data_IF_767572141166
#
_entry.id   IF_767572141166
#
_cell.length_a   1.000
_cell.length_b   1.000
_cell.length_c   1.000
_cell.angle_alpha   90.00
_cell.angle_beta   90.00
_cell.angle_gamma   90.00
#
_symmetry.space_group_name_H-M   'P 1'
#
loop_
_entity.id
_entity.type
_entity.pdbx_description
1 polymer ?
#
# COMPACT_ATOMS: atom_id res chain seq x y z
N UNK A 1 -0.51 -8.78 14.37
CA UNK A 1 -1.47 -10.29 13.45
C UNK A 1 -2.54 -10.70 14.60
N UNK A 2 -3.08 -10.98 13.76
CA UNK A 2 -4.45 -11.89 14.41
C UNK A 2 -3.91 -13.38 15.69
N UNK A 3 -4.61 -13.58 16.35
CA UNK A 3 -4.53 -14.59 17.34
C UNK A 3 -4.69 -15.60 16.22
N UNK A 4 -3.80 -17.11 16.54
CA UNK A 4 -4.13 -18.08 16.16
C UNK A 4 -5.24 -18.99 15.98
N UNK A 5 -6.19 -19.49 15.42
CA UNK A 5 -7.31 -19.75 15.49
C UNK A 5 -7.61 -20.72 16.78
N UNK A 6 -6.33 -21.65 17.00
CA UNK A 6 -6.69 -22.30 18.45
C UNK A 6 -6.98 -21.88 20.11
N UNK A 7 -6.04 -20.37 19.33
CA UNK A 7 -5.71 -19.13 20.78
C UNK A 7 -7.14 -18.83 20.86
N UNK A 8 -8.09 -18.45 20.08
CA UNK A 8 -9.18 -17.35 19.77
C UNK A 8 -10.27 -17.94 21.43
N UNK A 9 -10.36 -19.07 21.34
CA UNK A 9 -11.22 -19.35 23.13
C UNK A 9 -10.61 -18.64 24.14
N UNK A 10 -9.17 -18.19 24.43
CA UNK A 10 -8.20 -17.67 25.43
C UNK A 10 -8.22 -16.27 25.08
N UNK A 11 -8.48 -16.00 23.73
CA UNK A 11 -7.79 -14.27 23.44
C UNK A 11 -9.22 -13.73 22.98
N UNK A 12 -9.59 -12.92 23.99
CA UNK A 12 -10.68 -11.80 23.66
C UNK A 12 -10.43 -11.33 22.56
N UNK A 13 -11.42 -10.76 21.22
CA UNK A 13 -11.83 -9.70 20.33
C UNK A 13 -10.88 -8.64 20.94
N UNK A 14 -9.97 -8.18 20.05
CA UNK A 14 -9.40 -6.49 19.54
C UNK A 14 -10.34 -5.70 19.74
N UNK A 15 -11.56 -5.65 19.63
CA UNK A 15 -12.61 -4.81 19.54
C UNK A 15 -14.22 -5.31 20.04
N UNK A 16 -14.19 -6.02 21.17
CA UNK A 16 -15.33 -5.86 21.68
C UNK A 16 -16.62 -5.55 21.08
N UNK A 17 -16.58 -4.47 21.50
CA UNK A 17 -17.48 -3.17 20.99
C UNK A 17 -18.28 -3.15 19.49
N UNK A 18 -16.94 -3.28 18.36
CA UNK A 18 -17.42 -3.42 17.22
C UNK A 18 -18.22 -4.98 17.28
N UNK A 19 -17.53 -6.02 17.73
CA UNK A 19 -18.30 -7.02 17.57
C UNK A 19 -19.63 -7.40 17.99
N UNK A 20 -19.89 -6.48 19.02
CA UNK A 20 -21.20 -6.45 19.40
C UNK A 20 -22.12 -5.79 18.63
N UNK A 21 -21.87 -4.89 18.04
CA UNK A 21 -22.48 -3.88 16.90
C UNK A 21 -23.15 -4.77 15.93
N UNK A 22 -22.01 -5.50 15.67
CA UNK A 22 -22.16 -6.47 14.10
C UNK A 22 -23.34 -7.94 15.04
N UNK A 23 -23.00 -8.22 16.12
CA UNK A 23 -23.79 -9.27 16.59
C UNK A 23 -25.75 -8.96 16.95
N UNK A 24 -25.96 -7.36 16.91
CA UNK A 24 -27.16 -6.71 17.29
C UNK A 24 -27.03 -7.01 16.16
N UNK A 25 -27.13 -6.52 15.35
CA UNK A 25 -27.36 -6.32 13.82
C UNK A 25 -27.84 -7.82 13.12
N UNK A 26 -26.91 -8.47 13.24
CA UNK A 26 -27.05 -9.97 12.70
C UNK A 26 -28.55 -10.73 13.68
N UNK A 27 -28.61 -10.76 14.87
CA UNK A 27 -29.92 -10.77 15.43
C UNK A 27 -31.10 -9.76 15.18
N UNK A 28 -31.21 -8.60 14.86
CA UNK A 28 -32.01 -7.63 14.63
C UNK A 28 -33.03 -7.47 12.96
N UNK A 29 -32.15 -8.08 12.23
CA UNK A 29 -31.96 -7.81 10.94
C UNK A 29 -32.57 -9.88 10.37
N UNK A 30 -32.71 -10.56 11.26
CA UNK A 30 -33.45 -11.94 11.14
C UNK A 30 -32.16 -12.83 10.57
N UNK A 31 -30.60 -12.58 11.17
CA UNK A 31 -29.70 -13.22 10.31
C UNK A 31 -28.96 -13.17 9.29
N UNK A 32 -29.47 -11.87 8.81
CA UNK A 32 -28.92 -11.12 7.35
C UNK A 32 -27.81 -10.38 7.30
N UNK A 33 -27.06 -11.65 6.70
CA UNK A 33 -25.24 -11.01 6.53
C UNK A 33 -25.18 -9.85 5.79
N UNK A 34 -26.00 -9.41 4.46
CA UNK A 34 -25.91 -8.33 4.03
C UNK A 34 -26.19 -7.35 4.84
N UNK A 35 -27.20 -7.03 5.80
CA UNK A 35 -28.00 -5.80 6.80
C UNK A 35 -26.16 -5.78 7.74
N UNK A 36 -25.59 -7.21 8.05
CA UNK A 36 -24.54 -6.70 9.15
C UNK A 36 -23.17 -6.22 8.88
N UNK A 37 -22.90 -6.70 7.20
CA UNK A 37 -21.91 -6.58 6.28
C UNK A 37 -22.18 -4.55 6.11
N UNK A 38 -23.47 -4.40 5.93
CA UNK A 38 -23.66 -3.08 5.48
C UNK A 38 -22.85 -2.17 6.67
N UNK A 39 -23.40 -2.62 8.01
CA UNK A 39 -23.29 -1.60 9.35
C UNK A 39 -21.53 -1.94 9.42
N UNK A 40 -20.94 -3.14 9.04
CA UNK A 40 -19.57 -3.58 9.23
C UNK A 40 -18.74 -2.30 7.60
N UNK A 41 -19.02 -2.06 7.08
CA UNK A 41 -18.44 -1.55 5.93
C UNK A 41 -18.62 0.36 6.15
N UNK A 42 -19.38 0.70 6.96
CA UNK A 42 -20.40 1.83 7.32
C UNK A 42 -19.19 2.17 8.58
N UNK A 43 -19.05 1.70 9.71
CA UNK A 43 -18.31 1.73 10.93
C UNK A 43 -16.92 2.45 11.13
N UNK A 44 -16.77 2.96 11.72
CA UNK A 44 -15.08 3.46 11.98
C UNK A 44 -14.18 2.43 11.95
N UNK A 45 -14.46 1.62 12.93
CA UNK A 45 -13.63 0.60 13.12
C UNK A 45 -13.25 -0.06 12.03
N UNK A 46 -13.94 -0.25 10.43
CA UNK A 46 -13.33 -0.54 9.71
C UNK A 46 -12.82 0.69 8.59
N UNK A 47 -12.97 1.63 8.73
CA UNK A 47 -12.15 2.67 8.13
C UNK A 47 -11.14 3.41 9.15
N UNK A 48 -10.41 2.80 10.35
CA UNK A 48 -9.49 2.99 10.82
C UNK A 48 -8.93 1.72 10.61
N UNK A 49 -9.15 0.66 10.51
CA UNK A 49 -8.03 -0.39 10.00
C UNK A 49 -7.62 0.06 9.02
N UNK A 50 -7.82 0.61 7.90
CA UNK A 50 -7.03 1.27 6.77
C UNK A 50 -5.30 0.90 7.04
N UNK A 51 -4.71 0.12 6.67
CA UNK A 51 -3.14 0.05 6.60
C UNK A 51 -2.63 -1.09 7.97
N UNK A 52 -3.66 -1.23 8.45
CA UNK A 52 -3.54 -2.23 9.78
C UNK A 52 -2.76 -3.62 9.53
N UNK A 53 -2.83 -4.32 8.60
CA UNK A 53 -2.31 -5.48 7.42
C UNK A 53 -1.43 -5.25 6.88
N UNK A 54 -0.32 -5.75 6.93
CA UNK A 54 0.92 -5.40 6.41
C UNK A 54 0.48 -6.84 4.81
N UNK A 55 0.58 -5.75 4.00
CA UNK A 55 0.97 -6.55 2.79
C UNK A 55 2.02 -8.05 2.37
N UNK A 56 1.17 -9.32 2.22
CA UNK A 56 2.15 -10.00 1.57
C UNK A 56 3.09 -9.61 0.40
N UNK A 57 4.35 -10.56 -0.49
CA UNK A 57 4.72 -10.08 -1.12
C UNK A 57 3.58 -10.32 -2.37
N UNK A 58 2.76 -11.56 -2.64
CA UNK A 58 2.23 -11.33 -3.88
C UNK A 58 1.56 -10.13 -3.76
N UNK A 59 0.81 -9.57 -2.78
CA UNK A 59 -0.09 -8.49 -2.66
C UNK A 59 1.05 -7.21 -2.95
N UNK A 60 1.74 -6.71 -2.47
CA UNK A 60 2.77 -6.17 -2.91
C UNK A 60 3.16 -6.19 -4.16
N UNK A 61 3.61 -7.10 -5.25
CA UNK A 61 3.93 -7.12 -6.14
C UNK A 61 2.97 -6.67 -7.01
N UNK A 62 1.78 -7.61 -6.68
CA UNK A 62 0.40 -7.23 -7.75
C UNK A 62 -0.25 -5.66 -7.68
N UNK A 63 -0.24 -5.31 -6.30
CA UNK A 63 -0.19 -3.83 -5.86
C UNK A 63 0.09 -2.88 -6.72
N UNK A 64 1.55 -2.86 -6.81
CA UNK A 64 2.79 -2.18 -8.09
C UNK A 64 2.20 -2.32 -8.99
N UNK A 65 2.09 -3.51 -9.38
CA UNK A 65 1.83 -3.72 -11.57
C UNK A 65 0.51 -2.98 -11.42
N UNK A 66 -0.63 -2.91 -10.83
CA UNK A 66 -1.55 -2.18 -10.57
C UNK A 66 -1.55 -0.27 -10.86
N UNK A 67 -0.57 0.04 -9.93
CA UNK A 67 -0.25 1.05 -8.88
C UNK A 67 0.10 1.57 -10.78
N UNK A 68 1.24 1.20 -10.95
CA UNK A 68 1.97 1.56 -12.28
C UNK A 68 1.13 1.28 -13.82
N UNK A 69 -0.12 0.76 -13.78
CA UNK A 69 -0.81 0.56 -14.76
C UNK A 69 -0.38 -0.62 -15.82
N UNK A 70 0.79 -1.24 -14.96
CA UNK A 70 1.44 -2.24 -16.17
C UNK A 70 0.58 -3.54 -16.14
N UNK A 71 0.64 -4.48 -17.00
CA UNK A 71 0.32 -5.91 -16.94
C UNK A 71 -1.32 -5.53 -17.07
N UNK A 72 -1.79 -4.99 -18.20
CA UNK A 72 -3.41 -4.98 -18.67
C UNK A 72 -3.85 -5.94 -19.60
N UNK A 73 -2.73 -6.68 -20.39
CA UNK A 73 -2.81 -7.40 -20.70
C UNK A 73 -1.78 -8.34 -20.72
N UNK A 74 -1.63 -9.90 -21.17
CA UNK A 74 -0.63 -10.71 -21.09
C UNK A 74 0.94 -10.66 -22.43
N UNK A 75 1.20 -10.31 -21.81
CA UNK A 75 3.30 -9.90 -22.84
C UNK A 75 4.00 -11.13 -21.76
N UNK A 76 5.33 -10.96 -22.64
CA UNK A 76 5.89 -11.90 -22.29
C UNK A 76 7.18 -11.17 -20.62
N UNK A 77 7.59 -12.25 -20.42
CA UNK A 77 8.49 -11.38 -18.79
C UNK A 77 7.78 -11.21 -17.50
N UNK A 78 6.63 -12.21 -17.20
CA UNK A 78 5.71 -12.64 -16.16
C UNK A 78 6.70 -13.72 -15.38
N UNK A 79 7.46 -14.72 -15.65
CA UNK A 79 8.13 -15.54 -15.07
C UNK A 79 9.40 -14.98 -14.16
N UNK A 80 9.99 -13.81 -14.80
CA UNK A 80 10.67 -12.94 -13.55
C UNK A 80 9.59 -12.15 -12.29
N UNK A 81 8.43 -11.97 -12.63
CA UNK A 81 8.08 -10.83 -12.05
C UNK A 81 7.21 -12.18 -10.63
N UNK A 82 7.01 -13.60 -11.40
CA UNK A 82 6.68 -14.65 -10.38
C UNK A 82 7.61 -14.98 -9.42
N UNK A 83 9.08 -15.06 -10.10
CA UNK A 83 10.24 -15.32 -9.11
C UNK A 83 10.58 -14.40 -8.29
N UNK A 84 10.29 -13.18 -8.24
CA UNK A 84 10.34 -11.85 -7.26
C UNK A 84 9.56 -12.27 -5.94
N UNK A 85 8.23 -12.73 -6.45
CA UNK A 85 7.17 -12.98 -5.34
C UNK A 85 8.31 -14.29 -4.33
N UNK A 86 8.56 -15.66 -4.91
CA UNK A 86 8.82 -16.62 -4.88
C UNK A 86 10.17 -15.96 -3.37
N UNK A 87 10.89 -15.03 -4.07
CA UNK A 87 12.40 -14.71 -3.37
C UNK A 87 12.51 -13.97 -2.23
N UNK A 88 11.00 -13.07 -1.91
CA UNK A 88 9.88 -12.42 -1.20
C UNK A 88 9.25 -13.67 0.06
N UNK A 89 9.34 -14.93 -0.32
CA UNK A 89 8.89 -15.72 0.94
C UNK A 89 7.40 -16.12 0.16
N UNK A 90 6.55 -16.23 -1.03
CA UNK A 90 5.33 -16.60 -1.20
C UNK A 90 5.36 -16.99 -2.68
N UNK A 91 5.58 -18.30 -3.19
CA UNK A 91 5.20 -18.82 -4.67
C UNK A 91 4.06 -18.83 -4.68
N UNK A 92 3.59 -18.30 -5.71
CA UNK A 92 1.78 -18.49 -6.25
C UNK A 92 1.37 -19.87 -6.23
N UNK A 93 0.76 -20.29 -5.16
CA UNK A 93 0.01 -22.04 -5.44
C UNK A 93 0.51 -22.71 -4.71
N UNK A 94 1.78 -22.55 -4.00
CA UNK A 94 2.87 -23.80 -3.34
C UNK A 94 3.26 -22.95 -2.06
N UNK A 95 2.79 -22.77 -1.23
CA UNK A 95 2.19 -22.96 0.23
C UNK A 95 3.40 -23.64 0.76
N UNK A 96 4.52 -23.05 2.20
CA UNK A 96 5.43 -24.05 2.30
C UNK A 96 4.66 -25.37 3.49
N UNK A 97 3.73 -25.37 3.74
CA UNK A 97 2.88 -25.75 4.61
C UNK A 97 1.55 -25.90 4.54
N UNK A 98 0.90 -27.16 5.43
CA UNK A 98 -0.98 -26.71 5.64
C UNK A 98 -0.96 -25.56 6.28
N UNK A 99 0.12 -24.63 7.28
CA UNK A 99 -0.67 -23.25 7.36
C UNK A 99 -0.68 -22.68 6.84
N UNK A 100 0.27 -22.88 5.49
CA UNK A 100 -0.05 -21.55 4.55
C UNK A 100 1.55 -20.91 4.04
N UNK A 101 1.16 -19.56 3.94
CA UNK A 101 2.75 -19.16 3.83
C UNK A 101 2.35 -18.01 5.50
N UNK A 102 3.72 -17.54 5.99
CA UNK A 102 4.43 -16.57 6.87
C UNK A 102 3.39 -15.24 6.18
N UNK A 103 2.75 -14.55 7.25
CA UNK A 103 2.22 -13.36 7.40
C UNK A 103 2.29 -12.47 7.87
N UNK A 104 1.46 -11.40 7.71
CA UNK A 104 1.95 -10.70 8.85
C UNK A 104 3.65 -9.87 9.24
N UNK A 105 4.45 -9.56 10.81
CA UNK A 105 6.01 -9.07 10.73
C UNK A 105 7.16 -10.16 10.50
N UNK A 106 6.59 -11.42 9.90
CA UNK A 106 7.15 -12.54 10.26
C UNK A 106 7.70 -12.68 8.70
N UNK A 107 7.09 -12.76 7.87
CA UNK A 107 7.73 -12.94 6.23
C UNK A 107 8.78 -11.69 5.96
N UNK A 108 8.95 -10.68 6.85
CA UNK A 108 10.05 -9.44 6.77
C UNK A 108 11.21 -9.89 7.33
N UNK A 109 12.04 -10.14 6.80
CA UNK A 109 13.52 -9.97 7.09
C UNK A 109 14.39 -9.10 6.21
N UNK A 110 15.63 -8.83 6.72
CA UNK A 110 16.61 -7.69 5.75
C UNK A 110 16.45 -8.16 4.36
N UNK A 111 16.44 -8.96 4.12
CA UNK A 111 16.58 -9.36 2.17
C UNK A 111 15.24 -9.77 1.59
N UNK A 112 14.19 -9.89 2.04
CA UNK A 112 13.05 -9.98 1.90
C UNK A 112 12.68 -8.18 1.80
N UNK A 113 13.01 -7.66 2.65
CA UNK A 113 12.30 -6.10 2.72
C UNK A 113 13.29 -5.32 1.72
N UNK A 114 14.89 -5.55 1.52
CA UNK A 114 15.31 -4.77 0.25
C UNK A 114 14.82 -5.63 -0.85
N UNK A 115 14.04 -6.33 -0.89
CA UNK A 115 13.35 -7.03 -2.67
C UNK A 115 12.11 -6.17 -2.54
N UNK A 116 11.66 -5.99 -1.51
CA UNK A 116 10.07 -5.33 -1.12
C UNK A 116 10.58 -4.04 -2.10
N UNK A 117 11.20 -3.20 -1.27
CA UNK A 117 11.61 -1.83 -1.80
C UNK A 117 12.10 -1.52 -2.96
N UNK A 118 12.99 -2.40 -3.04
CA UNK A 118 13.77 -1.92 -4.81
C UNK A 118 12.95 -2.75 -6.05
N UNK A 119 11.70 -3.59 -5.93
CA UNK A 119 10.76 -3.77 -6.90
C UNK A 119 9.44 -2.95 -6.46
N UNK A 120 9.16 -2.06 -5.77
CA UNK A 120 8.54 -0.88 -6.25
C UNK A 120 9.09 0.21 -6.22
N UNK A 121 10.24 0.48 -6.01
CA UNK A 121 11.19 1.99 -6.15
C UNK A 121 11.61 1.52 -8.06
N UNK A 122 11.79 0.62 -8.80
CA UNK A 122 12.03 0.51 -9.89
C UNK A 122 10.85 0.77 -10.21
N UNK A 123 9.50 0.29 -10.27
CA UNK A 123 8.22 0.69 -10.87
C UNK A 123 8.04 2.07 -10.58
N UNK A 124 8.13 2.73 -9.62
CA UNK A 124 7.43 4.01 -9.42
C UNK A 124 8.37 4.72 -9.68
N UNK A 125 9.43 4.85 -10.02
CA UNK A 125 10.79 5.27 -10.45
C UNK A 125 10.76 5.73 -12.23
N UNK A 126 9.98 4.91 -12.88
CA UNK A 126 9.84 4.31 -14.25
C UNK A 126 8.39 5.48 -15.09
N UNK A 127 8.54 6.58 -15.56
CA UNK A 127 8.01 7.56 -15.81
C UNK A 127 7.57 7.29 -17.60
N UNK A 128 7.36 5.94 -17.71
CA UNK A 128 7.09 5.47 -18.98
C UNK A 128 5.78 4.88 -18.98
N UNK A 129 5.68 4.45 -17.25
CA UNK A 129 4.22 3.64 -17.27
C UNK A 129 3.25 4.28 -16.95
N UNK A 130 2.18 4.08 -17.35
CA UNK A 130 1.08 5.05 -18.06
C UNK A 130 0.55 5.34 -16.42
N UNK A 131 0.43 4.95 -15.37
CA UNK A 131 -0.34 4.76 -13.69
C UNK A 131 0.77 5.60 -13.53
N UNK A 132 2.18 6.16 -13.97
CA UNK A 132 2.83 6.65 -13.59
C UNK A 132 2.98 8.32 -13.96
N UNK A 133 2.35 8.53 -15.04
CA UNK A 133 1.93 9.80 -16.34
C UNK A 133 0.71 9.90 -15.56
N UNK A 134 -0.48 8.84 -15.26
CA UNK A 134 -1.40 9.46 -14.45
C UNK A 134 -1.09 10.07 -13.32
N UNK A 135 -0.53 9.94 -12.46
CA UNK A 135 -0.12 10.52 -11.33
C UNK A 135 0.17 12.27 -11.62
N UNK A 136 1.31 11.94 -12.50
CA UNK A 136 1.82 13.87 -12.55
C UNK A 136 1.27 14.39 -13.49
N UNK A 137 0.28 14.05 -14.39
CA UNK A 137 -1.35 14.63 -14.75
C UNK A 137 -1.81 15.18 -13.45
N UNK A 138 -2.36 14.05 -13.08
CA UNK A 138 -3.33 14.55 -11.59
C UNK A 138 -2.67 15.51 -10.61
N UNK A 139 -0.92 15.73 -10.67
CA UNK A 139 -0.18 16.71 -9.86
C UNK A 139 0.31 18.20 -10.97
N UNK A 140 -0.02 18.02 -11.75
CA UNK A 140 -0.15 19.01 -12.70
C UNK A 140 -1.36 19.80 -13.41
N UNK A 141 -2.11 19.20 -12.76
CA UNK A 141 -3.85 20.02 -12.86
C UNK A 141 -4.12 20.60 -11.65
N UNK A 142 -2.77 20.94 -10.64
CA UNK A 142 -3.56 21.36 -9.47
C UNK A 142 -3.05 22.61 -9.61
N UNK A 143 -2.28 22.95 -10.50
CA UNK A 143 -1.81 24.59 -10.31
C UNK A 143 -0.29 24.69 -11.50
N UNK A 144 0.18 25.82 -12.21
CA UNK A 144 1.16 25.97 -13.07
C UNK A 144 2.43 25.77 -12.06
N UNK A 145 2.56 26.02 -10.92
CA UNK A 145 3.77 25.18 -9.86
C UNK A 145 3.51 24.90 -8.69
N UNK A 146 4.09 23.82 -8.15
CA UNK A 146 3.92 22.96 -6.86
C UNK A 146 5.32 23.22 -6.64
N UNK A 147 4.45 23.52 -5.41
CA UNK A 147 5.51 24.08 -3.49
C UNK A 147 6.21 22.49 -3.13
N UNK A 148 7.22 22.34 -2.42
CA UNK A 148 7.88 20.69 -1.79
C UNK A 148 6.27 20.28 -1.21
N UNK A 149 5.78 20.81 -0.53
CA UNK A 149 4.98 20.54 0.71
C UNK A 149 3.83 19.95 -0.08
N UNK A 150 3.58 20.15 -1.06
CA UNK A 150 1.92 20.09 -2.21
C UNK A 150 2.79 19.07 -3.11
N UNK A 151 4.11 18.70 -3.48
CA UNK A 151 4.43 17.27 -3.95
C UNK A 151 4.59 16.27 -3.17
N UNK A 152 4.98 16.50 -1.78
CA UNK A 152 4.92 15.30 -0.93
C UNK A 152 3.27 14.56 -0.79
N UNK A 153 2.44 15.48 -0.16
CA UNK A 153 0.96 15.64 0.06
C UNK A 153 0.36 15.02 -1.16
N UNK A 154 0.84 15.52 -2.26
CA UNK A 154 -0.20 14.68 -3.52
C UNK A 154 0.65 13.64 -3.84
N UNK A 155 1.69 13.25 -3.93
CA UNK A 155 2.25 11.78 -3.64
C UNK A 155 1.86 10.82 -2.80
N UNK A 156 1.77 11.23 -1.77
CA UNK A 156 0.97 10.11 -0.19
C UNK A 156 -0.35 9.93 -0.79
N UNK A 157 -1.28 10.96 -0.89
CA UNK A 157 -3.01 11.00 -1.53
C UNK A 157 -2.67 9.98 -2.70
N UNK A 158 -1.72 10.11 -3.31
CA UNK A 158 -2.33 9.56 -5.10
C UNK A 158 -2.13 8.31 -5.29
N UNK A 159 -1.20 7.55 -3.98
CA UNK A 159 -0.53 6.15 -3.90
C UNK A 159 -1.57 6.04 -2.88
N UNK A 160 -2.73 6.03 -2.45
CA UNK A 160 -3.68 5.72 -1.86
C UNK A 160 -4.05 6.43 -0.18
N UNK A 161 -3.83 7.50 -0.39
CA UNK A 161 -4.11 7.85 0.97
C UNK A 161 -3.13 7.97 2.60
N UNK A 162 -1.84 7.37 2.07
CA UNK A 162 -1.04 6.89 3.21
C UNK A 162 -0.43 8.00 3.92
N UNK A 163 -0.45 7.61 5.35
CA UNK A 163 -0.51 8.69 6.25
C UNK A 163 0.93 8.43 6.85
N UNK A 164 1.87 9.25 7.22
CA UNK A 164 3.58 8.95 7.64
C UNK A 164 3.93 9.84 9.01
N UNK A 165 4.37 9.54 9.79
CA UNK A 165 4.74 10.31 10.81
C UNK A 165 5.30 11.52 10.16
N UNK A 166 5.01 12.55 11.75
CA UNK A 166 5.32 13.71 11.43
C UNK A 166 7.17 13.87 10.89
N UNK A 167 7.49 13.34 11.46
CA UNK A 167 9.43 13.10 11.40
C UNK A 167 9.28 12.64 9.76
N UNK A 168 8.82 11.32 9.16
CA UNK A 168 8.95 11.40 7.85
C UNK A 168 8.59 12.42 7.16
N UNK A 169 7.12 13.37 7.01
CA UNK A 169 6.84 13.69 6.71
C UNK A 169 7.72 15.56 6.52
N UNK A 170 8.58 15.65 7.22
CA UNK A 170 9.48 16.44 7.44
C UNK A 170 10.50 16.06 6.66
N UNK A 171 10.86 14.99 7.07
CA UNK A 171 12.29 14.65 6.05
C UNK A 171 11.73 14.57 4.58
N UNK A 172 10.94 13.81 4.03
CA UNK A 172 10.36 13.75 2.77
C UNK A 172 10.17 15.52 1.95
N UNK A 173 9.69 16.47 2.98
CA UNK A 173 9.56 17.86 2.69
C UNK A 173 11.21 18.59 2.57
N UNK A 174 12.20 18.69 3.42
CA UNK A 174 13.56 19.08 3.49
C UNK A 174 14.09 18.14 2.13
N UNK A 175 13.77 17.29 1.76
CA UNK A 175 14.50 16.36 0.79
C UNK A 175 13.68 17.11 -0.79
N UNK A 176 12.18 17.77 -1.03
CA UNK A 176 12.09 18.11 -1.79
C UNK A 176 12.09 19.68 -2.18
N UNK A 177 12.66 20.28 -0.43
CA UNK A 177 12.92 22.02 -0.78
C UNK A 177 14.15 22.40 -1.43
N UNK A 178 14.99 20.80 -1.77
CA UNK A 178 16.45 21.21 -2.35
C UNK A 178 16.46 21.57 -4.03
N UNK A 179 15.18 20.92 -4.14
CA UNK A 179 14.50 21.33 -6.00
C UNK A 179 13.66 22.73 -5.83
N UNK A 180 13.14 23.66 -4.85
CA UNK A 180 12.30 24.73 -4.76
C UNK A 180 11.14 24.29 -5.05
N UNK A 181 10.42 25.36 -5.48
CA UNK A 181 8.88 25.09 -6.19
C UNK A 181 9.03 24.72 -7.53
N UNK A 182 8.36 23.58 -7.61
CA UNK A 182 8.75 23.07 -9.30
C UNK A 182 7.51 23.65 -10.21
N UNK A 183 7.96 24.23 -11.39
CA UNK A 183 7.28 24.36 -12.51
C UNK A 183 6.53 23.01 -13.12
N UNK A 184 5.50 22.86 -13.18
CA UNK A 184 4.99 21.62 -13.55
C UNK A 184 4.42 21.56 -15.16
N UNK A 185 5.29 22.52 -15.62
CA UNK A 185 5.49 22.25 -17.56
C UNK A 185 6.52 21.63 -17.67
N UNK A 186 7.40 21.30 -17.15
CA UNK A 186 8.80 21.41 -17.35
C UNK A 186 9.23 19.42 -17.73
N UNK A 187 10.14 19.63 -18.50
CA UNK A 187 10.29 17.48 -18.55
C UNK A 187 11.23 17.25 -17.51
N UNK A 188 11.36 17.88 -16.77
CA UNK A 188 11.77 17.36 -15.51
C UNK A 188 10.98 16.94 -14.32
N UNK A 189 9.74 17.78 -14.41
CA UNK A 189 8.82 17.37 -13.20
C UNK A 189 8.72 16.30 -13.22
N UNK A 190 8.12 15.28 -13.87
CA UNK A 190 7.79 13.67 -14.03
C UNK A 190 8.58 13.58 -13.08
N UNK A 191 10.53 13.74 -13.23
CA UNK A 191 11.35 12.69 -12.75
C UNK A 191 11.35 13.41 -10.93
N UNK A 192 11.06 14.52 -10.89
CA UNK A 192 11.02 14.95 -9.29
C UNK A 192 9.64 14.06 -8.86
N UNK A 193 8.68 14.10 -9.51
CA UNK A 193 7.33 12.82 -9.36
C UNK A 193 8.14 11.69 -8.59
N UNK A 194 8.69 10.98 -9.74
CA UNK A 194 8.77 9.62 -9.78
C UNK A 194 10.23 9.56 -8.50
N UNK A 195 10.52 10.32 -8.79
CA UNK A 195 11.98 10.23 -7.31
C UNK A 195 11.38 10.80 -5.95
N UNK A 196 10.17 11.83 -5.79
CA UNK A 196 9.49 11.43 -4.32
C UNK A 196 8.38 10.03 -4.40
N UNK A 197 7.98 9.59 -5.46
CA UNK A 197 7.42 8.04 -4.95
C UNK A 197 8.27 7.24 -4.71
N UNK A 198 9.58 6.85 -5.18
CA UNK A 198 10.53 5.97 -4.47
C UNK A 198 10.74 6.59 -3.51
N UNK A 199 10.94 7.48 -2.86
CA UNK A 199 11.28 7.90 -1.17
C UNK A 199 10.05 7.59 -0.90
N UNK A 200 8.77 7.83 -0.76
CA UNK A 200 7.97 7.61 -0.36
C UNK A 200 7.27 5.99 0.54
N UNK A 201 7.86 5.27 -0.79
CA UNK A 201 7.59 3.53 -0.84
C UNK A 201 8.48 3.00 0.19
N UNK A 202 9.72 3.82 0.19
CA UNK A 202 11.10 3.26 0.64
C UNK A 202 11.14 3.34 2.36
N UNK A 203 9.54 3.98 3.14
CA UNK A 203 8.98 4.54 3.96
C UNK A 203 8.98 3.30 5.05
N UNK A 204 8.71 3.49 6.21
CA UNK A 204 8.63 2.20 7.03
C UNK A 204 7.32 2.38 6.82
N UNK A 205 6.85 3.26 7.31
CA UNK A 205 5.39 3.42 7.49
C UNK A 205 4.52 2.64 5.72
N UNK A 206 5.06 3.00 4.57
CA UNK A 206 4.44 2.02 2.94
C UNK A 206 5.15 0.96 3.70
N UNK A 207 5.82 0.27 4.07
CA UNK A 207 6.69 -0.74 3.75
C UNK A 207 5.81 -1.75 4.94
N UNK A 208 5.10 -1.49 5.89
CA UNK A 208 4.41 -2.22 6.87
C UNK A 208 2.93 -1.69 7.15
N UNK A 209 2.80 -1.57 5.85
CA UNK A 209 1.20 -1.53 5.44
C UNK A 209 0.17 -2.12 4.63
#
# INVERSE_FOLDING_TARGET
DEAQVPSWMDTPPRDPDTIKMLEDEYFRSNYNIRSMLRVLFNSDAFKNARFARIKGPIETVIGTLRLVGDWSAPKPGFEAIFEEMKHMGQEILNPPSVEGWHTGKEWIDGGTLLRRINFIADYVGDVSYPGIQDIVQKLVAQGPTMTPEGLVEGCLRLLGHYEVADETSRNLVEHARKSGDLSTDTREFPKHVATMLQLIVATKEYLYA
#
